data_IF_057788398840
#
_entry.id   IF_057788398840
#
_cell.length_a   1.000
_cell.length_b   1.000
_cell.length_c   1.000
_cell.angle_alpha   90.00
_cell.angle_beta   90.00
_cell.angle_gamma   90.00
#
_symmetry.space_group_name_H-M   'P 1'
#
loop_
_entity.id
_entity.type
_entity.pdbx_description
1 polymer ?
#
# COMPACT_ATOMS: atom_id res chain seq x y z
N UNK A 1 5.03 -4.63 17.90
CA UNK A 1 5.35 -5.03 16.20
C UNK A 1 4.83 -4.00 15.55
N UNK A 2 3.93 -3.23 15.01
CA UNK A 2 2.99 -2.47 14.46
C UNK A 2 4.08 -1.85 14.03
N UNK A 3 5.23 -1.15 14.24
CA UNK A 3 6.08 -0.02 13.55
C UNK A 3 6.88 -1.24 12.93
N UNK A 4 7.46 -2.17 13.09
CA UNK A 4 8.31 -3.31 12.73
C UNK A 4 8.15 -3.52 11.31
N UNK A 5 6.85 -4.00 11.72
CA UNK A 5 5.63 -4.79 10.14
C UNK A 5 5.67 -3.83 9.53
N UNK A 6 5.48 -2.54 9.55
CA UNK A 6 5.40 -1.12 8.65
C UNK A 6 6.56 -1.26 7.96
N UNK A 7 8.12 -1.02 8.62
CA UNK A 7 9.18 -0.79 8.18
C UNK A 7 9.33 -1.92 7.32
N UNK A 8 9.10 -3.04 7.80
CA UNK A 8 9.29 -4.05 6.68
C UNK A 8 8.51 -3.86 5.58
N UNK A 9 7.40 -3.81 5.75
CA UNK A 9 6.08 -3.55 4.30
C UNK A 9 7.01 -2.31 3.66
N UNK A 10 7.51 -0.93 4.15
CA UNK A 10 8.10 -0.45 3.55
C UNK A 10 9.54 -0.85 2.38
N UNK A 11 10.15 -1.26 3.06
CA UNK A 11 11.12 -2.04 2.68
C UNK A 11 10.86 -2.75 1.84
N UNK A 12 9.85 -3.98 1.54
CA UNK A 12 8.94 -4.91 0.69
C UNK A 12 8.94 -4.21 -1.01
N UNK A 13 8.01 -3.02 -0.23
CA UNK A 13 7.45 -1.95 -1.19
C UNK A 13 8.72 -1.24 -1.72
N UNK A 14 9.65 -0.97 -1.62
CA UNK A 14 10.47 -0.39 -2.33
C UNK A 14 11.36 -1.26 -2.79
N UNK A 15 11.78 -2.12 -2.56
CA UNK A 15 12.60 -3.51 -3.24
C UNK A 15 12.46 -4.12 -4.18
N UNK A 16 10.72 -4.28 -4.16
CA UNK A 16 10.06 -4.65 -5.08
C UNK A 16 10.92 -5.17 -6.81
N UNK A 17 11.57 -3.45 -7.09
CA UNK A 17 11.76 -4.17 -8.17
C UNK A 17 13.00 -4.60 -8.27
N UNK A 18 13.66 -4.76 -7.70
CA UNK A 18 15.20 -5.38 -7.42
C UNK A 18 15.62 -7.14 -6.74
N UNK A 19 14.03 -7.38 -5.80
CA UNK A 19 13.86 -8.27 -5.28
C UNK A 19 12.47 -8.72 -4.93
N UNK A 20 12.15 -10.11 -4.50
CA UNK A 20 10.93 -10.47 -4.18
C UNK A 20 10.50 -9.60 -2.96
N UNK A 21 9.23 -9.39 -3.83
CA UNK A 21 8.66 -7.54 -3.03
C UNK A 21 7.35 -7.01 -3.39
N UNK A 22 7.11 -5.61 -2.81
CA UNK A 22 6.04 -5.19 -4.50
C UNK A 22 5.06 -4.97 -3.27
N UNK A 23 4.36 -3.79 -3.89
CA UNK A 23 3.15 -3.65 -3.36
C UNK A 23 1.94 -4.32 -2.35
N UNK A 24 1.53 -5.53 -2.84
CA UNK A 24 0.87 -6.35 -2.64
C UNK A 24 1.28 -7.09 -1.70
N UNK A 25 2.78 -7.19 -1.13
CA UNK A 25 2.85 -8.36 0.16
C UNK A 25 3.61 -7.62 1.46
N UNK A 26 3.53 -5.83 0.68
CA UNK A 26 3.68 -4.97 1.95
C UNK A 26 2.32 -4.42 2.46
N UNK A 27 1.55 -4.38 1.51
CA UNK A 27 0.07 -4.36 1.98
C UNK A 27 -0.30 -5.40 2.85
N UNK A 28 -0.28 -6.85 2.80
CA UNK A 28 -0.09 -7.78 3.79
C UNK A 28 0.58 -7.80 4.84
N UNK A 29 1.52 -7.78 4.78
CA UNK A 29 2.12 -7.36 6.09
C UNK A 29 1.85 -6.28 6.96
N UNK A 30 1.51 -5.31 6.24
CA UNK A 30 0.95 -3.42 6.75
C UNK A 30 -0.46 -4.16 7.66
N UNK A 31 -1.12 -5.14 6.74
CA UNK A 31 -2.73 -5.47 7.40
C UNK A 31 -2.26 -6.34 8.69
N UNK A 32 -1.48 -7.25 8.64
CA UNK A 32 -1.10 -8.27 9.52
C UNK A 32 -0.55 -7.20 11.08
N UNK A 33 -0.09 -5.99 10.77
CA UNK A 33 0.75 -5.57 11.81
C UNK A 33 -0.69 -4.76 12.47
N UNK A 34 -1.89 -3.94 11.66
CA UNK A 34 -3.21 -3.52 11.85
C UNK A 34 -3.90 -4.56 12.42
N UNK A 35 -4.07 -5.91 12.03
CA UNK A 35 -4.79 -6.40 12.72
C UNK A 35 -4.69 -7.30 14.50
N UNK A 36 -2.82 -7.41 13.96
CA UNK A 36 -2.14 -7.48 15.36
C UNK A 36 -2.53 -6.09 16.40
N UNK A 37 -2.14 -5.22 16.03
CA UNK A 37 -3.15 -4.15 16.75
C UNK A 37 -4.02 -4.16 17.46
N UNK A 38 -4.92 -4.05 16.75
CA UNK A 38 -6.55 -4.32 16.81
C UNK A 38 -6.78 -4.95 17.91
N UNK A 39 -6.00 -6.83 17.56
CA UNK A 39 -6.56 -7.19 18.66
C UNK A 39 -5.62 -7.23 20.09
N UNK A 40 -4.55 -6.36 20.02
CA UNK A 40 -3.95 -5.99 21.41
C UNK A 40 -4.76 -5.14 22.15
N UNK A 41 -5.11 -4.10 20.99
CA UNK A 41 -5.50 -2.88 21.93
C UNK A 41 -7.42 -2.40 21.72
N UNK A 42 -7.86 -3.30 21.02
CA UNK A 42 -9.44 -3.36 20.71
C UNK A 42 -9.67 -2.06 19.37
N UNK A 43 -10.75 -2.50 19.00
CA UNK A 43 -11.20 -1.37 18.02
C UNK A 43 -11.35 -0.23 18.44
N UNK A 44 -11.51 0.35 19.56
CA UNK A 44 -11.74 1.79 19.86
C UNK A 44 -9.92 2.13 19.72
N UNK A 45 -8.92 1.89 20.14
CA UNK A 45 -8.03 2.05 20.23
C UNK A 45 -7.32 2.15 18.29
N UNK A 46 -7.86 1.02 17.82
CA UNK A 46 -7.69 0.83 16.23
C UNK A 46 -8.06 2.15 15.84
N UNK A 47 -9.79 2.26 15.86
CA UNK A 47 -10.00 3.57 15.05
C UNK A 47 -9.29 5.01 15.50
N UNK A 48 -8.56 5.22 16.95
CA UNK A 48 -7.94 6.24 17.06
C UNK A 48 -6.62 6.04 16.42
N UNK A 49 -6.01 4.70 15.96
CA UNK A 49 -5.05 4.70 15.06
C UNK A 49 -5.29 5.00 13.36
N UNK A 50 -5.96 4.31 13.20
CA UNK A 50 -6.31 4.52 11.79
C UNK A 50 -8.07 4.84 11.64
N UNK A 51 -8.05 6.22 11.43
CA UNK A 51 -9.60 6.63 11.28
C UNK A 51 -10.53 7.10 10.23
N UNK A 52 -9.10 6.64 9.15
CA UNK A 52 -10.21 6.08 7.40
C UNK A 52 -10.72 5.23 7.35
N UNK A 53 -11.71 5.24 6.99
CA UNK A 53 -12.96 4.35 5.84
C UNK A 53 -12.08 3.91 5.03
N UNK A 54 -12.37 2.14 5.20
CA UNK A 54 -11.95 1.37 3.92
C UNK A 54 -11.60 1.81 2.70
N UNK A 55 -13.05 1.99 2.40
CA UNK A 55 -13.61 2.40 1.03
C UNK A 55 -12.88 3.17 0.47
N UNK A 56 -12.50 4.58 1.34
CA UNK A 56 -11.21 5.69 1.18
C UNK A 56 -10.32 4.94 0.03
N UNK A 57 -9.67 4.18 1.30
CA UNK A 57 -8.38 3.36 0.87
C UNK A 57 -8.90 2.86 -0.33
N UNK A 58 -9.41 2.21 -0.91
CA UNK A 58 -9.80 1.52 -1.97
C UNK A 58 -9.59 2.44 -3.27
N UNK A 59 -10.66 3.40 -2.92
CA UNK A 59 -10.99 4.35 -4.32
C UNK A 59 -9.25 5.02 -4.40
N UNK A 60 -8.47 5.86 -3.41
CA UNK A 60 -7.46 6.76 -3.42
C UNK A 60 -6.49 5.41 -4.36
N UNK A 61 -6.31 4.15 -3.94
CA UNK A 61 -5.64 3.47 -4.43
C UNK A 61 -5.96 2.89 -6.04
N UNK A 62 -6.87 2.38 -6.21
CA UNK A 62 -7.28 2.51 -7.56
C UNK A 62 -7.11 4.15 -8.24
N UNK A 63 -7.46 5.05 -8.10
CA UNK A 63 -7.10 6.49 -8.77
C UNK A 63 -6.10 6.17 -8.58
N UNK A 64 -5.06 5.99 -8.04
CA UNK A 64 -3.36 6.14 -7.96
C UNK A 64 -2.80 5.18 -9.18
N UNK A 65 -3.29 3.97 -8.81
CA UNK A 65 -2.97 3.13 -10.29
C UNK A 65 -3.29 3.25 -11.17
N UNK A 66 -4.56 3.50 -11.61
CA UNK A 66 -5.23 4.58 -12.94
C UNK A 66 -4.92 5.02 -13.45
N UNK A 67 -4.00 6.74 -12.81
CA UNK A 67 -3.46 7.46 -13.40
C UNK A 67 -2.09 7.17 -13.50
N UNK A 68 -0.97 6.62 -13.15
CA UNK A 68 -0.30 6.13 -13.09
C UNK A 68 -0.14 5.28 -14.38
N UNK A 69 -1.23 4.07 -14.55
CA UNK A 69 -1.40 3.26 -16.05
C UNK A 69 -1.68 4.14 -17.31
N UNK A 70 -2.26 5.45 -17.15
CA UNK A 70 -2.86 5.90 -18.31
C UNK A 70 -1.81 7.57 -18.40
N UNK A 71 -0.63 7.87 -17.41
CA UNK A 71 -0.02 8.67 -17.76
C UNK A 71 0.83 8.41 -19.40
N UNK A 72 1.19 7.90 -18.78
CA UNK A 72 2.08 7.17 -20.81
C UNK A 72 1.49 7.15 -21.81
N UNK A 73 0.44 6.95 -21.77
CA UNK A 73 -1.17 7.20 -23.32
C UNK A 73 -1.04 8.58 -23.61
N UNK A 74 -0.96 9.59 -22.68
CA UNK A 74 -0.75 10.76 -22.44
C UNK A 74 0.35 11.46 -23.28
N UNK A 75 1.52 10.70 -23.35
CA UNK A 75 3.13 10.96 -24.25
C UNK A 75 3.06 9.96 -25.38
N UNK A 76 1.86 9.12 -25.66
CA UNK A 76 1.71 8.63 -27.15
C UNK A 76 2.53 7.13 -27.08
N UNK A 77 2.52 6.68 -25.31
CA UNK A 77 3.45 5.20 -25.37
C UNK A 77 2.34 4.29 -24.81
N UNK A 78 2.57 3.16 -25.07
CA UNK A 78 1.59 2.12 -24.31
C UNK A 78 1.14 2.04 -22.97
N UNK A 79 -0.14 2.01 -22.62
CA UNK A 79 -0.88 1.72 -21.02
C UNK A 79 0.49 0.95 -20.19
N UNK A 80 0.72 1.15 -19.26
CA UNK A 80 1.50 0.59 -18.07
C UNK A 80 3.11 0.80 -18.90
N UNK A 81 3.32 1.41 -19.52
CA UNK A 81 5.02 2.09 -19.97
C UNK A 81 5.53 2.27 -18.21
N UNK A 82 6.39 1.49 -18.38
CA UNK A 82 7.30 1.79 -16.95
C UNK A 82 7.86 2.87 -17.40
N UNK A 83 8.35 3.71 -16.70
CA UNK A 83 9.44 5.11 -16.94
C UNK A 83 10.63 5.46 -15.80
N UNK A 84 12.11 4.96 -15.93
CA UNK A 84 12.79 5.04 -14.99
C UNK A 84 13.72 6.23 -14.60
N UNK A 85 13.48 6.50 -13.55
CA UNK A 85 13.77 8.32 -13.45
C UNK A 85 14.92 7.48 -11.88
N UNK A 86 16.42 8.26 -12.25
CA UNK A 86 17.31 8.39 -10.90
C UNK A 86 17.14 9.44 -10.42
N UNK A 87 16.58 9.78 -8.77
CA UNK A 87 16.36 10.36 -7.51
C UNK A 87 17.90 10.71 -6.83
N UNK A 88 19.00 11.67 -7.36
CA UNK A 88 19.67 11.61 -6.41
C UNK A 88 19.84 12.67 -5.18
N UNK A 89 19.17 11.42 -4.16
CA UNK A 89 19.14 12.11 -2.85
C UNK A 89 20.48 12.03 -1.82
N UNK A 90 21.14 13.10 -1.67
CA UNK A 90 22.38 13.13 -0.65
C UNK A 90 23.41 12.59 -0.78
N UNK A 91 23.80 12.27 -2.26
CA UNK A 91 24.97 11.73 -2.91
C UNK A 91 24.58 10.27 -3.39
N UNK A 92 23.52 9.59 -2.85
CA UNK A 92 22.60 8.33 -3.35
C UNK A 92 22.25 8.23 -4.57
N UNK A 93 22.18 7.40 -5.60
CA UNK A 93 21.35 7.34 -6.32
C UNK A 93 20.23 6.30 -6.09
N UNK A 94 19.42 7.34 -6.23
CA UNK A 94 17.81 6.39 -6.05
C UNK A 94 17.48 5.78 -7.62
N UNK A 95 17.25 4.60 -7.48
CA UNK A 95 16.59 4.35 -8.91
C UNK A 95 14.92 4.03 -8.77
N UNK A 96 14.32 5.37 -8.47
CA UNK A 96 12.95 5.08 -8.78
C UNK A 96 11.91 5.06 -10.16
N UNK A 97 11.07 4.09 -10.06
CA UNK A 97 10.84 2.99 -11.74
C UNK A 97 9.23 3.93 -10.93
N UNK A 98 8.77 4.23 -12.29
CA UNK A 98 7.08 4.55 -12.10
C UNK A 98 6.33 3.38 -11.52
N UNK A 99 6.57 2.20 -11.56
CA UNK A 99 6.54 0.51 -10.84
C UNK A 99 6.20 0.72 -9.40
N UNK A 100 7.23 1.92 -8.89
CA UNK A 100 6.84 1.90 -7.30
C UNK A 100 5.89 2.27 -7.03
N UNK A 101 5.58 3.50 -7.92
CA UNK A 101 4.18 4.60 -7.38
C UNK A 101 2.95 3.52 -7.69
N UNK A 102 2.65 2.77 -8.66
CA UNK A 102 1.92 1.61 -9.38
C UNK A 102 1.20 1.13 -8.15
N UNK A 103 3.02 0.48 -7.39
CA UNK A 103 2.76 -0.28 -6.24
C UNK A 103 2.14 0.07 -4.98
N UNK A 104 2.44 1.00 -4.78
CA UNK A 104 1.86 2.03 -3.72
C UNK A 104 0.25 2.20 -4.12
N UNK A 105 -0.44 1.92 -4.35
CA UNK A 105 -1.38 2.11 -5.15
C UNK A 105 -1.95 0.88 -4.67
N UNK A 106 -1.52 0.31 -5.32
CA UNK A 106 -1.69 -1.81 -4.69
C UNK A 106 -2.02 -2.14 -3.44
N UNK A 107 -0.62 -1.70 -2.84
CA UNK A 107 -0.63 -1.64 -1.15
C UNK A 107 -1.85 -1.07 -0.73
N UNK A 108 -1.94 0.24 -1.13
CA UNK A 108 -3.14 0.85 -0.49
C UNK A 108 -4.63 0.05 -0.61
N UNK A 109 -4.91 -0.06 -1.99
CA UNK A 109 -5.63 -1.23 -2.13
C UNK A 109 -6.39 -2.52 -1.29
N UNK A 110 -4.99 -2.91 -0.96
CA UNK A 110 -4.97 -4.57 -0.41
C UNK A 110 -4.92 -3.60 0.84
N UNK A 111 -4.36 -3.18 1.79
CA UNK A 111 -4.96 -2.41 3.11
C UNK A 111 -5.96 -2.05 3.67
N UNK A 112 -7.33 -1.30 2.11
CA UNK A 112 -7.95 -1.04 2.35
C UNK A 112 -9.26 -2.32 2.12
N UNK A 113 -9.00 -2.94 1.44
CA UNK A 113 -9.74 -4.26 1.02
C UNK A 113 -9.47 -5.25 2.45
N UNK A 114 -8.48 -5.48 3.16
CA UNK A 114 -8.48 -6.31 4.02
C UNK A 114 -8.35 -6.28 5.24
N UNK A 115 -8.61 -4.75 5.60
CA UNK A 115 -9.20 -3.98 7.03
C UNK A 115 -10.73 -3.95 6.55
N UNK A 116 -10.96 -3.95 5.49
CA UNK A 116 -12.27 -3.59 5.08
C UNK A 116 -13.30 -4.85 5.65
N UNK A 117 -12.59 -5.92 4.97
CA UNK A 117 -13.25 -7.36 5.42
C UNK A 117 -13.10 -7.84 7.05
N UNK A 118 -12.14 -7.40 7.29
CA UNK A 118 -12.01 -7.60 8.56
C UNK A 118 -12.49 -6.78 9.97
N UNK A 119 -13.19 -5.60 9.85
CA UNK A 119 -14.16 -4.90 10.20
C UNK A 119 -15.13 -5.67 10.02
N UNK A 120 -16.19 -5.80 8.40
CA UNK A 120 -17.31 -5.99 8.32
C UNK A 120 -17.92 -7.56 8.63
N UNK A 121 -16.23 -8.79 9.08
CA UNK A 121 -17.03 -9.96 9.84
C UNK A 121 -16.68 -9.36 11.29
N UNK A 122 -15.88 -8.44 12.10
CA UNK A 122 -16.40 -8.18 13.03
C UNK A 122 -17.35 -7.48 13.76
N UNK A 123 -18.19 -6.84 12.53
CA UNK A 123 -18.91 -6.39 12.93
C UNK A 123 -20.52 -7.35 13.25
N UNK A 124 -20.27 -8.71 11.76
CA UNK A 124 -21.22 -9.70 11.17
C UNK A 124 -21.07 -10.91 12.85
N UNK A 125 -20.37 -10.52 13.21
CA UNK A 125 -19.73 -11.98 14.66
C UNK A 125 -19.96 -11.24 15.85
N UNK A 126 -19.89 -10.07 16.13
CA UNK A 126 -20.48 -9.51 16.81
C UNK A 126 -21.64 -9.81 17.38
N UNK A 127 -22.19 -9.67 18.95
CA UNK A 127 -23.49 -9.78 19.71
C UNK A 127 -24.05 -8.17 18.78
#
# INVERSE_FOLDING_TARGET
>A
VLPLTVLLAIYAALNGHNAPGGGFIAGLVTTVGLCTYRMAFGERAFHRLFPVHPRWLVVAGLGLTLVVAIIPLLAGEPLLRSASTVLRLGGQELHLVSSTVFDLGVLVVVVGVAVGMITRLGEELGP
#
